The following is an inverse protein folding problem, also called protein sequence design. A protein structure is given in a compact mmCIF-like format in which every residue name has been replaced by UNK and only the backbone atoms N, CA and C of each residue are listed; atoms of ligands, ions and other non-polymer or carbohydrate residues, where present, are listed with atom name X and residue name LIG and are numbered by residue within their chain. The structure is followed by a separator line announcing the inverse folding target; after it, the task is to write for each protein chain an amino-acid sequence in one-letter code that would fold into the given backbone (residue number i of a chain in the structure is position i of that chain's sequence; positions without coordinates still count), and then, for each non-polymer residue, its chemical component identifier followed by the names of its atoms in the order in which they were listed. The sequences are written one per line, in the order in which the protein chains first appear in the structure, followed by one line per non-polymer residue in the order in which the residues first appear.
data_IF_685660734991
#
_entry.id   IF_685660734991
#
_cell.length_a   1.000
_cell.length_b   1.000
_cell.length_c   1.000
_cell.angle_alpha   90.00
_cell.angle_beta   90.00
_cell.angle_gamma   90.00
#
_symmetry.space_group_name_H-M   'P 1'
#
loop_
_entity.id
_entity.type
_entity.pdbx_description
1 polymer ?
#
# COMPACT_ATOMS: atom_id res chain seq x y z
N UNK A 1 -13.14 26.69 -27.75
CA UNK A 1 -11.70 25.33 -27.52
C UNK A 1 -10.79 25.94 -26.29
N UNK A 2 -11.36 26.44 -25.30
CA UNK A 2 -10.08 26.76 -23.87
C UNK A 2 -11.51 26.04 -22.85
N UNK A 3 -12.14 25.10 -22.88
CA UNK A 3 -12.83 24.65 -21.59
C UNK A 3 -12.37 23.13 -21.63
N UNK A 4 -11.84 22.45 -22.44
CA UNK A 4 -11.55 21.09 -22.65
C UNK A 4 -10.08 21.45 -21.62
N UNK A 5 -9.34 22.49 -21.19
CA UNK A 5 -7.57 22.66 -21.23
C UNK A 5 -7.56 22.57 -19.30
N UNK A 6 -9.33 23.03 -18.84
CA UNK A 6 -8.82 23.19 -17.37
C UNK A 6 -9.71 21.64 -16.63
N UNK A 7 -9.53 20.55 -17.48
CA UNK A 7 -9.78 18.96 -16.70
C UNK A 7 -8.38 18.47 -16.99
N UNK A 8 -7.53 19.28 -17.49
CA UNK A 8 -6.77 18.15 -17.36
C UNK A 8 -5.61 19.43 -16.14
N UNK A 9 -5.83 19.41 -15.09
CA UNK A 9 -5.43 20.00 -14.34
C UNK A 9 -5.02 18.28 -13.64
N UNK A 10 -3.69 18.73 -13.81
CA UNK A 10 -2.46 17.74 -13.81
C UNK A 10 -2.35 16.91 -12.29
N UNK A 11 -3.35 15.92 -11.64
CA UNK A 11 -3.65 15.28 -10.51
C UNK A 11 -1.81 15.13 -9.60
N UNK A 12 -1.65 15.92 -8.73
CA UNK A 12 -0.19 16.29 -8.31
C UNK A 12 0.24 14.44 -7.87
N UNK A 13 1.09 14.62 -8.72
CA UNK A 13 1.88 12.72 -8.74
C UNK A 13 1.64 12.36 -7.58
N UNK A 14 1.76 13.03 -6.45
CA UNK A 14 1.47 12.57 -4.69
C UNK A 14 0.13 11.81 -4.78
N UNK A 15 -1.12 12.75 -4.89
CA UNK A 15 -2.57 12.32 -5.10
C UNK A 15 -2.91 11.22 -5.81
N UNK A 16 -2.28 11.17 -6.94
CA UNK A 16 -2.53 9.60 -7.55
C UNK A 16 -1.87 9.18 -7.22
N UNK A 17 -0.93 8.78 -6.91
CA UNK A 17 0.05 7.60 -6.09
C UNK A 17 -0.36 7.27 -4.80
N UNK A 18 -0.85 8.08 -3.99
CA UNK A 18 -1.83 7.73 -2.91
C UNK A 18 -3.57 7.10 -3.13
N UNK A 19 -4.00 7.28 -4.73
CA UNK A 19 -5.48 6.81 -4.51
C UNK A 19 -5.31 5.35 -5.45
N UNK A 20 -3.93 5.63 -6.20
CA UNK A 20 -3.59 4.41 -6.97
C UNK A 20 -3.16 2.93 -6.16
N UNK A 21 -2.21 3.53 -4.86
CA UNK A 21 -1.96 2.38 -3.85
C UNK A 21 -3.02 2.35 -2.65
N UNK A 22 -3.29 3.33 -2.77
CA UNK A 22 -4.68 3.26 -1.38
C UNK A 22 -5.94 1.74 -1.86
N UNK A 23 -6.50 1.50 -3.45
CA UNK A 23 -6.69 1.06 -3.80
C UNK A 23 -6.56 -0.34 -4.02
N UNK A 24 -5.18 -0.67 -4.51
CA UNK A 24 -4.61 -1.97 -4.81
C UNK A 24 -4.30 -2.29 -3.33
N UNK A 25 -3.84 -1.61 -2.58
CA UNK A 25 -3.57 -2.24 -1.15
C UNK A 25 -4.93 -2.76 -0.58
N UNK A 26 -5.82 -2.11 -0.11
CA UNK A 26 -7.05 -2.06 0.13
C UNK A 26 -7.59 -3.57 -0.27
N UNK A 27 -7.55 -3.68 -1.60
CA UNK A 27 -7.64 -5.15 -2.15
C UNK A 27 -7.15 -6.41 -1.48
N UNK A 28 -5.53 -5.85 -1.73
CA UNK A 28 -5.41 -7.13 -1.32
C UNK A 28 -5.25 -7.43 -0.24
N UNK A 29 -5.80 -6.54 1.31
CA UNK A 29 -5.72 -6.46 2.71
C UNK A 29 -6.96 -7.64 2.82
N UNK A 30 -7.90 -6.95 2.15
CA UNK A 30 -9.53 -7.72 2.30
C UNK A 30 -9.09 -9.48 1.64
N UNK A 31 -8.67 -9.37 0.12
CA UNK A 31 -8.38 -10.78 0.59
C UNK A 31 -7.85 -11.52 1.23
N UNK A 32 -6.67 -10.90 1.75
CA UNK A 32 -5.94 -11.73 2.74
C UNK A 32 -6.91 -11.72 4.46
N UNK A 33 -7.19 -10.55 4.41
CA UNK A 33 -8.35 -11.29 5.77
C UNK A 33 -9.19 -11.83 5.77
N UNK A 34 -9.94 -11.87 4.31
CA UNK A 34 -10.95 -13.04 3.81
C UNK A 34 -10.23 -14.68 4.09
N UNK A 35 -8.95 -14.43 3.61
CA UNK A 35 -8.76 -16.05 4.03
C UNK A 35 -7.68 -16.19 5.31
N UNK A 36 -8.02 -15.16 6.22
CA UNK A 36 -7.70 -15.31 7.21
C UNK A 36 -8.22 -16.53 8.28
N UNK A 37 -7.94 -17.93 8.80
CA UNK A 37 -8.27 -18.64 10.18
C UNK A 37 -8.86 -17.75 11.65
N UNK A 38 -10.27 -17.91 11.65
CA UNK A 38 -10.74 -17.44 12.82
C UNK A 38 -9.68 -17.82 13.78
N UNK A 39 -9.34 -16.47 14.58
CA UNK A 39 -8.44 -16.30 15.51
C UNK A 39 -6.53 -16.28 15.34
N UNK A 40 -6.31 -16.67 14.12
CA UNK A 40 -5.23 -16.63 13.72
C UNK A 40 -4.67 -15.40 12.59
N UNK A 41 -3.40 -14.92 12.01
CA UNK A 41 -3.34 -14.31 11.21
C UNK A 41 -3.69 -15.13 9.78
N UNK A 42 -3.25 -13.91 8.85
CA UNK A 42 -3.77 -14.41 7.76
C UNK A 42 -2.37 -15.40 6.92
N UNK A 43 -2.76 -16.76 6.56
CA UNK A 43 -1.79 -17.42 6.16
C UNK A 43 -1.43 -16.76 4.50
N UNK A 44 -1.97 -16.26 3.94
CA UNK A 44 -2.04 -15.41 2.39
C UNK A 44 -2.08 -14.06 2.69
N UNK A 45 -0.57 -13.07 2.76
CA UNK A 45 -0.37 -11.97 2.94
C UNK A 45 -0.48 -10.90 1.88
N UNK A 46 -1.38 -10.91 0.63
CA UNK A 46 -0.48 -10.37 -0.85
C UNK A 46 -0.15 -9.02 -0.12
N UNK A 47 -0.96 -8.06 0.33
CA UNK A 47 -0.38 -6.95 0.36
C UNK A 47 0.49 -6.16 0.38
N UNK A 48 1.47 -6.63 1.05
CA UNK A 48 3.04 -6.41 1.50
C UNK A 48 3.96 -6.40 -0.01
N UNK A 49 3.68 -7.93 -0.56
CA UNK A 49 4.14 -8.23 -2.02
C UNK A 49 3.86 -7.43 -2.72
N UNK A 50 2.77 -6.88 -3.03
CA UNK A 50 1.85 -6.57 -3.85
C UNK A 50 2.19 -4.92 -3.79
N UNK A 51 2.11 -4.10 -2.34
CA UNK A 51 2.74 -2.90 -2.50
C UNK A 51 4.27 -2.70 -3.42
N UNK A 52 4.97 -3.82 -2.85
CA UNK A 52 6.26 -4.12 -3.08
C UNK A 52 6.74 -3.70 -4.50
N UNK A 53 6.04 -4.52 -5.50
CA UNK A 53 5.70 -5.18 -6.56
C UNK A 53 4.97 -3.52 -7.46
N UNK A 54 4.39 -2.90 -6.57
CA UNK A 54 4.13 -2.03 -7.11
C UNK A 54 5.43 -0.79 -7.21
N UNK A 55 5.78 -0.50 -6.36
CA UNK A 55 6.51 0.31 -6.03
C UNK A 55 8.05 0.28 -7.09
N UNK A 56 8.57 -0.99 -6.91
CA UNK A 56 9.53 -1.32 -7.79
C UNK A 56 8.87 -1.32 -9.53
N UNK A 57 7.90 -1.64 -10.43
CA UNK A 57 7.20 -1.31 -11.41
C UNK A 57 7.25 -0.26 -11.78
N UNK A 58 6.65 0.63 -10.97
CA UNK A 58 6.12 1.91 -11.10
C UNK A 58 6.96 3.13 -10.20
N UNK A 59 8.22 2.86 -10.26
CA UNK A 59 8.89 4.16 -9.28
C UNK A 59 8.51 5.24 -8.95
N UNK A 60 7.39 5.80 -9.94
CA UNK A 60 6.54 7.39 -9.80
C UNK A 60 5.46 7.30 -8.76
N UNK A 61 5.42 6.03 -8.01
CA UNK A 61 4.34 5.59 -7.27
C UNK A 61 5.03 5.24 -5.60
N UNK A 62 6.30 5.63 -5.49
CA UNK A 62 7.22 5.24 -4.40
C UNK A 62 7.79 6.60 -4.31
N UNK A 63 6.38 7.61 -3.45
CA UNK A 63 6.34 8.47 -3.35
C UNK A 63 5.84 8.92 -2.14
N UNK A 64 5.66 9.96 -0.75
CA UNK A 64 4.67 10.49 -0.15
C UNK A 64 3.56 9.88 0.04
N UNK A 65 2.89 10.45 -0.94
CA UNK A 65 1.58 10.00 -1.55
C UNK A 65 0.98 8.59 -1.65
N UNK A 66 2.29 7.87 -2.12
CA UNK A 66 2.37 6.13 -2.52
C UNK A 66 2.21 5.59 -0.83
N UNK A 67 3.13 6.11 -0.12
CA UNK A 67 3.39 5.78 1.28
C UNK A 67 2.45 5.86 2.21
N UNK A 68 1.68 7.00 2.15
CA UNK A 68 0.56 7.38 3.01
C UNK A 68 -0.81 6.64 2.65
N UNK A 69 -0.45 6.21 1.10
CA UNK A 69 -2.10 5.62 0.87
C UNK A 69 -2.01 4.61 1.42
N UNK A 70 -0.59 3.54 1.33
CA UNK A 70 -0.54 2.27 1.99
C UNK A 70 -1.00 2.14 3.44
N UNK A 71 -0.28 3.31 4.31
CA UNK A 71 -0.80 3.62 5.74
C UNK A 71 -2.10 3.26 5.94
N UNK A 72 -2.60 4.82 4.89
CA UNK A 72 -4.27 4.49 4.93
C UNK A 72 -5.18 3.27 4.90
N UNK A 73 -4.87 2.23 3.70
CA UNK A 73 -4.92 1.22 3.74
C UNK A 73 -5.44 0.24 4.72
N UNK A 74 -3.76 -0.12 4.97
CA UNK A 74 -3.71 -0.81 6.18
C UNK A 74 -4.58 -0.81 7.31
N UNK A 75 -4.39 1.01 7.84
CA UNK A 75 -5.37 1.07 9.07
C UNK A 75 -6.31 1.39 8.62
N UNK A 76 -7.41 1.47 7.17
CA UNK A 76 -8.47 1.55 7.57
C UNK A 76 -9.10 -0.05 7.24
N UNK A 77 -8.46 -1.33 6.64
CA UNK A 77 -8.79 -2.83 6.31
C UNK A 77 -8.93 -3.07 7.73
N UNK A 78 -7.87 -2.75 8.53
CA UNK A 78 -7.72 -3.78 10.25
C UNK A 78 -8.69 -3.04 10.68
N UNK A 79 -8.92 -1.87 11.08
CA UNK A 79 -10.30 -0.95 12.00
C UNK A 79 -11.59 -1.46 10.96
N UNK A 80 -11.88 -1.06 10.08
CA UNK A 80 -13.02 -2.01 9.35
C UNK A 80 -13.59 -3.21 9.95
N UNK A 81 -12.60 -4.10 9.88
CA UNK A 81 -12.74 -5.59 10.06
C UNK A 81 -12.53 -5.53 11.93
N UNK A 82 -12.62 -5.00 12.85
CA UNK A 82 -13.01 -4.80 14.31
C UNK A 82 -11.38 -4.86 15.32
N UNK A 83 -10.88 -4.79 14.59
CA UNK A 83 -9.41 -4.52 15.29
C UNK A 83 -9.25 -3.04 16.33
N UNK A 84 -8.46 -3.64 17.49
CA UNK A 84 -8.03 -2.03 18.21
C UNK A 84 -6.87 -1.12 17.56
N UNK A 85 -7.66 -0.07 17.72
CA UNK A 85 -6.30 0.96 16.95
C UNK A 85 -4.89 1.01 17.10
N UNK A 86 -4.63 0.33 18.41
CA UNK A 86 -3.11 -0.06 18.59
C UNK A 86 -2.78 -1.68 17.84
N UNK A 87 -3.58 -2.12 17.95
CA UNK A 87 -3.19 -3.34 17.28
C UNK A 87 -2.89 -3.06 15.78
N UNK A 88 -4.15 -2.40 15.11
CA UNK A 88 -3.93 -1.81 13.64
C UNK A 88 -2.72 -1.06 13.51
N UNK A 89 -2.23 -0.10 14.58
CA UNK A 89 -1.05 0.55 14.23
C UNK A 89 0.44 -0.37 14.18
N UNK A 90 0.12 -1.15 14.90
CA UNK A 90 1.44 -2.04 15.01
C UNK A 90 1.15 -3.14 13.90
N UNK A 91 0.23 -4.04 13.31
CA UNK A 91 0.32 -4.65 12.35
C UNK A 91 0.22 -3.41 11.06
N UNK A 92 0.24 -2.49 11.02
CA UNK A 92 0.31 -1.38 9.85
C UNK A 92 1.67 -0.90 9.77
N UNK A 93 2.37 -0.35 10.94
CA UNK A 93 3.96 -0.30 10.77
C UNK A 93 4.45 -1.63 10.40
N UNK A 94 4.57 -2.87 10.95
CA UNK A 94 5.19 -4.17 10.50
C UNK A 94 4.49 -3.93 9.27
N UNK A 95 3.72 -4.08 8.25
CA UNK A 95 3.43 -4.37 7.02
C UNK A 95 4.42 -3.04 5.82
N UNK A 96 4.57 -1.66 6.94
CA UNK A 96 5.35 -0.88 6.05
C UNK A 96 6.93 -1.25 6.42
N UNK A 97 7.38 -1.68 7.29
CA UNK A 97 8.90 -2.04 7.76
C UNK A 97 8.88 -3.27 6.79
N UNK A 98 8.51 -4.34 7.03
CA UNK A 98 8.45 -5.14 5.70
C UNK A 98 8.91 -4.97 4.08
N UNK A 99 8.16 -3.86 3.62
CA UNK A 99 8.25 -3.03 2.33
C UNK A 99 9.30 -2.68 2.46
N UNK A 100 9.86 -1.22 3.37
CA UNK A 100 10.97 -1.11 3.21
C UNK A 100 12.51 -1.70 3.40
N UNK A 101 12.08 -2.91 4.19
CA UNK A 101 13.53 -3.53 4.35
C UNK A 101 13.79 -4.53 3.16
N UNK A 102 12.60 -4.70 2.29
CA UNK A 102 12.42 -5.46 1.01
C UNK A 102 13.23 -4.44 -0.23
N UNK A 103 12.88 -3.48 0.02
CA UNK A 103 13.10 -2.29 -1.01
C UNK A 103 14.69 -2.17 -0.83
N UNK A 104 15.00 -1.58 0.64
CA UNK A 104 16.59 -2.03 0.85
C UNK A 104 17.03 -2.67 0.46
N UNK A 105 17.08 -4.00 0.31
CA UNK A 105 17.63 -5.34 0.32
C UNK A 105 17.98 -5.31 -1.48
N UNK A 106 16.96 -4.88 -2.38
CA UNK A 106 16.98 -4.87 -3.44
C UNK A 106 18.11 -3.99 -4.00
N UNK A 107 17.59 -2.43 -3.66
CA UNK A 107 18.59 -1.26 -3.75
C UNK A 107 19.93 -2.01 -3.55
N UNK A 108 20.26 -2.14 -2.01
CA UNK A 108 21.55 -2.53 -1.76
C UNK A 108 22.39 -3.73 -2.11
N UNK A 109 21.63 -4.89 -2.90
CA UNK A 109 22.38 -6.13 -3.69
C UNK A 109 22.49 -5.10 -4.82
N UNK A 110 21.63 -4.43 -5.36
CA UNK A 110 21.55 -4.17 -6.82
C UNK A 110 20.59 -4.97 -7.42
N UNK A 111 19.83 -5.96 -7.26
CA UNK A 111 18.99 -7.04 -7.40
C UNK A 111 18.60 -6.66 -9.07
N UNK A 112 18.81 -6.86 -10.16
CA UNK A 112 17.79 -6.40 -11.75
C UNK A 112 16.27 -7.19 -11.37
N UNK A 113 15.45 -6.39 -11.23
CA UNK A 113 14.15 -6.73 -11.69
C UNK A 113 13.47 -6.24 -12.56
#
# INVERSE_FOLDING_TARGET
MQLARITEQQLNHETYAYFVIVFAVLVCCFIGIATRPIEYLALLWPANAALLALFLRFPHLNNLGGWLGAFSAFMFADLVTGNSLLQSLFLTLSNLISTIVSIFFIRYFKINY
#
